data_IF_878520340177
#
_entry.id   IF_878520340177
#
_cell.length_a   1.000
_cell.length_b   1.000
_cell.length_c   1.000
_cell.angle_alpha   90.00
_cell.angle_beta   90.00
_cell.angle_gamma   90.00
#
_symmetry.space_group_name_H-M   'P 1'
#
loop_
_entity.id
_entity.type
_entity.pdbx_description
1 polymer ?
#
# COMPACT_ATOMS: atom_id res chain seq x y z
N UNK A 1 22.18 -10.78 -8.92
CA UNK A 1 20.98 -11.74 -8.93
C UNK A 1 21.08 -12.12 -8.02
N UNK A 2 20.19 -12.18 -6.76
CA UNK A 2 20.14 -13.38 -5.90
C UNK A 2 19.45 -14.90 -6.30
N UNK A 3 19.61 -15.68 -5.41
CA UNK A 3 18.86 -16.91 -5.64
C UNK A 3 18.03 -17.12 -4.52
N UNK A 4 16.37 -17.12 -4.86
CA UNK A 4 16.04 -17.83 -4.07
C UNK A 4 14.76 -18.72 -4.23
N UNK A 5 14.95 -19.81 -2.82
CA UNK A 5 14.23 -21.14 -3.36
C UNK A 5 13.04 -20.95 -2.22
N UNK A 6 11.92 -21.21 -3.16
CA UNK A 6 10.39 -21.32 -2.54
C UNK A 6 9.86 -22.63 -2.15
N UNK A 7 8.84 -23.00 -1.48
CA UNK A 7 7.68 -23.90 -1.48
C UNK A 7 6.64 -23.23 -1.75
N UNK A 8 6.02 -23.66 -3.29
CA UNK A 8 5.11 -23.59 -3.42
C UNK A 8 4.08 -25.18 -3.60
N UNK A 9 2.74 -24.74 -3.19
CA UNK A 9 1.76 -26.43 -3.21
C UNK A 9 1.95 -26.47 -4.88
N UNK A 10 1.87 -27.30 -5.32
CA UNK A 10 1.85 -28.04 -6.45
C UNK A 10 0.79 -27.26 -7.97
N UNK A 11 -0.66 -27.33 -7.49
CA UNK A 11 -1.20 -26.36 -7.75
C UNK A 11 -0.94 -25.11 -8.42
N UNK A 12 -0.28 -24.39 -7.50
CA UNK A 12 0.45 -22.59 -7.80
C UNK A 12 1.42 -22.75 -8.75
N UNK A 13 2.36 -23.97 -8.39
CA UNK A 13 3.43 -24.03 -9.36
C UNK A 13 3.01 -24.45 -10.66
N UNK A 14 1.94 -25.52 -10.69
CA UNK A 14 1.46 -26.08 -12.32
C UNK A 14 1.00 -24.71 -12.95
N UNK A 15 0.10 -24.13 -12.31
CA UNK A 15 -0.40 -22.27 -13.23
C UNK A 15 0.58 -21.47 -13.17
N UNK A 16 1.64 -21.31 -12.48
CA UNK A 16 2.73 -20.47 -12.42
C UNK A 16 3.39 -20.82 -13.91
N UNK A 17 3.97 -22.36 -14.33
CA UNK A 17 4.18 -22.68 -15.36
C UNK A 17 3.64 -22.26 -16.65
N UNK A 18 2.35 -23.20 -16.50
CA UNK A 18 1.08 -22.98 -17.51
C UNK A 18 1.03 -21.30 -17.84
N UNK A 19 0.68 -20.30 -17.17
CA UNK A 19 1.08 -19.02 -17.34
C UNK A 19 2.36 -18.31 -17.88
N UNK A 20 3.42 -19.02 -17.74
CA UNK A 20 4.67 -18.09 -18.19
C UNK A 20 4.87 -18.34 -19.43
N UNK A 21 4.37 -20.48 -19.88
CA UNK A 21 4.69 -20.45 -21.05
C UNK A 21 3.74 -20.25 -22.34
N UNK A 22 2.56 -19.68 -21.72
CA UNK A 22 1.72 -18.93 -22.43
C UNK A 22 1.73 -17.40 -22.89
N UNK A 23 2.46 -16.58 -21.65
CA UNK A 23 2.89 -15.27 -22.15
C UNK A 23 4.53 -15.00 -22.29
N UNK A 24 5.18 -16.36 -22.31
CA UNK A 24 6.89 -15.55 -22.59
C UNK A 24 7.22 -16.58 -23.07
N UNK A 25 6.84 -18.03 -23.23
CA UNK A 25 7.31 -19.48 -24.24
C UNK A 25 8.14 -20.00 -23.39
N UNK A 26 9.21 -20.60 -23.70
CA UNK A 26 10.12 -21.81 -23.19
C UNK A 26 11.03 -21.40 -23.02
N UNK A 27 11.42 -19.92 -23.11
CA UNK A 27 12.51 -19.18 -23.02
C UNK A 27 12.96 -19.30 -21.39
N UNK A 28 14.59 -19.41 -21.46
CA UNK A 28 15.26 -19.98 -20.13
C UNK A 28 15.43 -18.07 -19.75
N UNK A 29 14.64 -18.57 -18.27
CA UNK A 29 14.79 -17.55 -17.00
C UNK A 29 13.37 -17.04 -17.30
N UNK A 30 12.16 -17.35 -18.16
CA UNK A 30 10.94 -16.66 -18.18
C UNK A 30 9.89 -16.63 -16.93
N UNK A 31 10.73 -17.72 -16.38
CA UNK A 31 9.74 -18.28 -14.57
C UNK A 31 10.21 -16.78 -13.71
N UNK A 32 12.09 -16.40 -13.99
CA UNK A 32 12.33 -15.76 -12.88
C UNK A 32 12.03 -14.29 -13.41
N UNK A 33 12.16 -13.99 -14.41
CA UNK A 33 11.35 -12.77 -14.84
C UNK A 33 9.97 -12.12 -14.42
N UNK A 34 9.05 -13.34 -14.41
CA UNK A 34 7.68 -12.91 -13.85
C UNK A 34 7.23 -12.88 -12.89
N UNK A 35 7.99 -13.83 -11.59
CA UNK A 35 8.63 -13.56 -10.73
C UNK A 35 8.47 -12.17 -10.03
N UNK A 36 9.99 -11.87 -10.61
CA UNK A 36 10.32 -10.23 -10.51
C UNK A 36 9.98 -9.29 -11.06
N UNK A 37 8.84 -9.11 -12.19
CA UNK A 37 7.73 -8.54 -12.60
C UNK A 37 6.44 -8.29 -11.51
N UNK A 38 6.24 -9.30 -10.89
CA UNK A 38 5.06 -9.20 -10.43
C UNK A 38 5.69 -8.60 -8.75
N UNK A 39 6.44 -8.99 -8.30
CA UNK A 39 7.25 -8.87 -7.12
C UNK A 39 7.41 -7.11 -7.39
N UNK A 40 7.99 -6.68 -8.09
CA UNK A 40 7.98 -5.32 -8.34
C UNK A 40 5.99 -4.78 -8.56
N UNK A 41 5.27 -5.03 -9.15
CA UNK A 41 4.27 -4.82 -8.99
C UNK A 41 3.63 -4.87 -7.80
N UNK A 42 3.82 -5.90 -7.10
CA UNK A 42 3.52 -5.92 -5.25
C UNK A 42 3.83 -4.86 -4.61
N UNK A 43 5.65 -4.49 -4.98
CA UNK A 43 5.84 -3.97 -4.02
C UNK A 43 5.10 -2.56 -4.55
N UNK A 44 5.44 -2.13 -4.98
CA UNK A 44 4.51 -0.80 -5.91
C UNK A 44 3.28 -0.31 -5.18
N UNK A 45 2.51 -1.65 -5.38
CA UNK A 45 0.90 -1.73 -4.49
C UNK A 45 0.99 -1.65 -3.42
N UNK A 46 1.97 -1.95 -2.55
CA UNK A 46 2.44 -1.65 -1.40
C UNK A 46 2.28 -0.29 -0.92
N UNK A 47 3.77 0.19 -1.48
CA UNK A 47 4.14 1.37 -1.52
C UNK A 47 2.95 2.36 -1.85
N UNK A 48 2.19 2.19 -2.83
CA UNK A 48 0.64 3.01 -2.85
C UNK A 48 -0.24 3.29 -1.59
N UNK A 49 -0.08 2.14 -0.49
CA UNK A 49 -1.34 2.41 0.37
C UNK A 49 -0.67 2.39 1.41
N UNK A 50 0.71 3.33 1.50
CA UNK A 50 0.99 4.08 2.87
C UNK A 50 0.30 5.64 2.96
N UNK A 51 -1.01 5.17 3.64
CA UNK A 51 -2.02 6.73 3.29
C UNK A 51 -1.03 7.08 4.57
N UNK A 52 -0.68 8.66 4.36
CA UNK A 52 -0.04 9.45 5.41
C UNK A 52 -1.27 10.38 5.53
N UNK A 53 -1.54 9.99 7.06
CA UNK A 53 -2.58 11.28 7.52
C UNK A 53 -1.67 12.41 8.36
N UNK A 54 -1.65 13.69 7.77
CA UNK A 54 -1.08 15.04 8.51
C UNK A 54 -2.04 15.85 9.18
N UNK A 55 -1.34 15.91 10.41
CA UNK A 55 -2.46 16.44 11.45
C UNK A 55 -1.80 18.25 11.48
N UNK A 56 -2.38 19.53 11.04
CA UNK A 56 -2.22 20.58 10.66
C UNK A 56 -2.69 21.90 11.94
N UNK A 57 -2.25 22.29 12.28
CA UNK A 57 -2.41 23.79 12.94
C UNK A 57 -1.94 24.70 12.37
N UNK A 58 -3.32 25.35 12.12
CA UNK A 58 -3.25 26.33 10.58
C UNK A 58 -2.31 25.77 9.65
N UNK A 59 -1.44 26.60 9.46
CA UNK A 59 -0.21 26.25 8.62
C UNK A 59 0.99 25.15 9.31
N UNK A 60 1.00 24.88 10.53
CA UNK A 60 1.90 23.79 11.08
C UNK A 60 1.54 22.91 10.86
N UNK A 61 2.97 21.91 10.65
CA UNK A 61 2.31 20.48 10.34
C UNK A 61 2.92 20.23 11.82
N UNK A 62 2.17 19.65 12.54
CA UNK A 62 2.26 19.03 13.38
C UNK A 62 2.21 17.80 13.97
N UNK A 63 1.66 16.49 13.47
CA UNK A 63 2.30 15.71 13.32
C UNK A 63 1.80 14.62 12.10
N UNK A 64 2.82 13.30 11.67
CA UNK A 64 2.44 12.73 10.44
C UNK A 64 2.52 11.35 11.08
N UNK A 65 1.42 9.99 10.39
CA UNK A 65 1.06 8.76 11.07
C UNK A 65 0.63 8.34 9.52
N UNK A 66 0.79 6.42 9.39
CA UNK A 66 0.20 5.71 8.58
C UNK A 66 -1.11 5.74 9.12
N UNK A 67 -1.87 5.82 10.29
CA UNK A 67 -3.06 5.89 10.66
C UNK A 67 -3.75 6.72 11.42
N UNK A 68 -4.61 6.48 11.57
CA UNK A 68 -5.52 7.94 12.43
C UNK A 68 -5.34 7.61 14.26
N UNK A 69 -5.18 6.57 14.41
CA UNK A 69 -5.02 6.10 15.49
C UNK A 69 -3.71 6.21 15.96
N UNK A 70 -2.75 6.16 15.14
CA UNK A 70 -1.58 6.78 15.55
C UNK A 70 -1.34 7.98 15.31
N UNK A 71 -1.89 8.48 14.63
CA UNK A 71 -1.86 10.36 14.71
C UNK A 71 -2.85 10.72 16.06
N UNK A 72 -3.57 10.09 16.60
CA UNK A 72 -4.42 10.54 17.74
C UNK A 72 -3.23 10.48 18.77
N UNK A 73 -2.77 9.08 19.00
CA UNK A 73 -1.62 8.56 19.75
C UNK A 73 -0.65 9.69 19.93
N UNK A 74 -0.31 10.26 19.06
CA UNK A 74 1.06 11.29 18.85
C UNK A 74 0.21 12.90 18.98
N UNK A 75 -0.98 13.20 18.96
CA UNK A 75 -1.31 14.41 18.97
C UNK A 75 -1.58 14.62 20.92
N UNK A 76 -1.98 13.82 21.66
CA UNK A 76 -2.20 13.12 22.80
C UNK A 76 -0.67 13.02 23.42
N UNK A 77 0.53 12.61 22.78
CA UNK A 77 1.58 12.63 23.46
C UNK A 77 2.12 13.84 23.47
N UNK A 78 1.64 14.91 22.40
CA UNK A 78 2.35 16.10 22.47
C UNK A 78 1.70 17.00 22.72
N UNK A 79 -0.19 16.86 23.91
CA UNK A 79 -0.88 17.80 24.71
C UNK A 79 -1.93 18.78 24.03
N UNK A 80 -2.13 18.04 22.47
CA UNK A 80 -2.72 18.62 21.54
C UNK A 80 -4.29 18.03 21.39
N UNK A 81 -4.83 19.28 21.50
CA UNK A 81 -6.16 18.43 21.55
C UNK A 81 -6.59 18.21 20.18
N UNK A 82 -7.28 16.90 19.21
CA UNK A 82 -7.13 17.16 17.74
C UNK A 82 -8.55 17.99 17.45
N UNK A 83 -9.19 18.67 18.20
CA UNK A 83 -10.89 19.13 17.75
C UNK A 83 -9.94 20.33 17.27
N UNK A 84 -8.50 20.60 17.64
CA UNK A 84 -7.54 22.39 17.31
C UNK A 84 -6.86 22.50 15.75
N UNK A 85 -6.85 20.86 15.15
CA UNK A 85 -6.01 20.45 14.12
C UNK A 85 -7.06 20.22 12.89
N UNK A 86 -6.45 20.50 11.62
CA UNK A 86 -7.14 19.70 10.53
C UNK A 86 -6.40 18.76 10.11
N UNK A 87 -6.72 17.21 10.13
CA UNK A 87 -6.40 16.22 9.74
C UNK A 87 -6.71 16.17 7.81
N UNK A 88 -5.43 15.80 7.36
CA UNK A 88 -5.40 15.75 5.75
C UNK A 88 -4.82 14.69 5.56
N UNK A 89 -5.32 13.65 5.07
CA UNK A 89 -4.99 12.06 4.04
C UNK A 89 -4.70 12.76 2.56
N UNK A 90 -3.51 11.93 2.26
CA UNK A 90 -2.42 11.90 1.40
C UNK A 90 -3.38 11.50 0.16
N UNK A 91 -4.15 10.60 0.27
CA UNK A 91 -4.90 10.06 -0.69
C UNK A 91 -6.31 10.64 -0.93
N UNK A 92 -6.77 11.31 -2.12
CA UNK A 92 -8.35 11.83 -1.77
C UNK A 92 -9.18 10.44 -1.28
N UNK A 93 -10.32 10.75 -0.31
CA UNK A 93 -11.58 10.12 -0.15
C UNK A 93 -12.16 9.70 -1.17
N UNK A 94 -12.70 8.57 -1.51
CA UNK A 94 -14.02 8.87 -2.44
C UNK A 94 -15.08 9.76 -1.60
N UNK A 95 -15.74 10.50 -1.92
CA UNK A 95 -16.94 11.42 -0.68
C UNK A 95 -17.72 9.78 -1.15
N UNK A 96 -18.15 9.72 -0.10
CA UNK A 96 -19.39 8.57 -0.47
C UNK A 96 -20.72 9.81 0.26
N UNK A 97 -21.14 10.28 -1.24
CA UNK A 97 -22.19 11.28 -0.92
C UNK A 97 -23.35 10.21 -0.78
N UNK A 98 -23.88 10.60 0.30
CA UNK A 98 -25.43 10.23 0.47
C UNK A 98 -25.98 10.90 0.13
N UNK A 99 -26.92 10.94 -0.66
CA UNK A 99 -28.07 11.51 -1.58
C UNK A 99 -29.22 11.20 -0.51
N UNK A 100 -29.15 12.25 0.68
CA UNK A 100 -30.45 12.32 0.98
C UNK A 100 -30.34 13.09 3.18
N UNK A 101 -29.21 14.42 2.83
CA UNK A 101 -29.12 14.85 3.63
C UNK A 101 -30.03 16.63 3.71
N UNK A 102 -31.65 16.63 3.26
CA UNK A 102 -31.94 18.15 3.00
C UNK A 102 -32.46 19.21 4.24
#
# INVERSE_FOLDING_TARGET
MGTLTIALNDEIERKLREEVERLYGSSKGAISKVIEDALKHYFSSLRKKERLFRAYKGRELVAEAKTLDELSMLLRKRGIDPRTVKVVSSEPFKQVVRSGWR
#
